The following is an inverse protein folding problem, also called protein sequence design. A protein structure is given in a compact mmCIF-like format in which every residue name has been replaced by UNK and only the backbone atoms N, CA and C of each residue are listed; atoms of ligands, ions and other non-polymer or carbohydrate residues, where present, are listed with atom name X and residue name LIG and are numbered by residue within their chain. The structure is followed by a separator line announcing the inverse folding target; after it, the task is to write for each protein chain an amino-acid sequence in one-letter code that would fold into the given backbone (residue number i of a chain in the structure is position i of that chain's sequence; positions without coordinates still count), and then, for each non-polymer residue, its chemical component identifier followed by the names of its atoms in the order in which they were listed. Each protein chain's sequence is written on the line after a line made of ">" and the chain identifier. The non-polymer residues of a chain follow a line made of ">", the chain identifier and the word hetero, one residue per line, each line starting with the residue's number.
data_IF_718387330427
#
_entry.id   IF_718387330427
#
_cell.length_a   1.000
_cell.length_b   1.000
_cell.length_c   1.000
_cell.angle_alpha   90.00
_cell.angle_beta   90.00
_cell.angle_gamma   90.00
#
_symmetry.space_group_name_H-M   'P 1'
#
loop_
_entity.id
_entity.type
_entity.pdbx_description
1 polymer ?
#
# COMPACT_ATOMS: atom_id res chain seq x y z
N UNK A 1 -4.12 -10.64 14.28
CA UNK A 1 -4.27 -9.72 13.09
C UNK A 1 -3.07 -8.92 12.62
N UNK A 2 -2.61 -9.04 11.13
CA UNK A 2 -1.38 -8.63 10.57
C UNK A 2 -1.70 -7.15 10.16
N UNK A 3 -0.61 -6.37 9.96
CA UNK A 3 -0.92 -4.98 9.21
C UNK A 3 0.74 -4.74 7.95
N UNK A 4 0.54 -5.13 7.02
CA UNK A 4 1.44 -4.96 6.14
C UNK A 4 1.66 -3.44 5.15
N UNK A 5 0.91 -2.76 5.44
CA UNK A 5 0.93 -1.81 4.86
C UNK A 5 1.20 -0.08 5.80
N UNK A 6 1.64 0.15 6.34
CA UNK A 6 1.89 1.33 7.66
C UNK A 6 3.72 2.00 7.07
N UNK A 7 3.15 3.68 7.18
CA UNK A 7 3.58 4.98 7.02
C UNK A 7 3.96 5.43 8.41
N UNK A 8 5.37 4.85 9.02
CA UNK A 8 5.29 5.94 9.73
C UNK A 8 5.91 7.41 10.04
N UNK A 9 6.72 8.39 10.59
CA UNK A 9 7.42 9.46 9.96
C UNK A 9 8.58 9.53 9.09
N UNK A 10 9.14 8.29 8.58
CA UNK A 10 9.97 8.74 7.94
C UNK A 10 9.12 8.51 6.46
N UNK A 11 7.98 8.53 6.09
CA UNK A 11 7.39 9.03 4.98
C UNK A 11 6.49 10.96 5.14
N UNK A 12 7.13 11.72 4.29
CA UNK A 12 6.89 12.93 4.13
C UNK A 12 5.36 13.40 4.56
N UNK A 13 4.09 12.89 4.34
CA UNK A 13 2.85 13.03 4.46
C UNK A 13 2.44 11.84 6.03
N UNK A 14 3.50 11.44 6.64
CA UNK A 14 2.67 10.57 7.67
C UNK A 14 3.50 11.29 9.24
N UNK A 15 1.87 10.63 10.25
CA UNK A 15 2.93 11.47 11.50
C UNK A 15 3.08 10.17 12.17
N UNK A 16 3.91 10.41 13.41
CA UNK A 16 3.73 9.44 14.63
C UNK A 16 5.10 8.65 14.14
N UNK A 17 5.62 8.06 15.03
CA UNK A 17 7.05 7.39 15.27
C UNK A 17 7.03 6.30 15.44
N UNK A 18 7.98 5.22 14.84
CA UNK A 18 8.21 3.57 14.73
C UNK A 18 7.24 3.32 16.08
N UNK A 19 7.71 3.57 17.31
CA UNK A 19 7.60 3.30 18.50
C UNK A 19 5.57 3.61 18.84
N UNK A 20 5.39 4.72 18.20
CA UNK A 20 4.21 5.27 18.82
C UNK A 20 3.11 3.97 17.38
N UNK A 21 3.37 3.48 16.56
CA UNK A 21 2.92 2.73 15.94
C UNK A 21 3.21 1.26 16.25
N UNK A 22 3.98 0.88 17.13
CA UNK A 22 4.25 -0.19 17.84
C UNK A 22 3.17 -0.68 18.90
N UNK A 23 3.02 0.68 19.75
CA UNK A 23 2.47 0.58 21.04
C UNK A 23 1.09 0.83 20.77
N UNK A 24 0.26 1.44 19.66
CA UNK A 24 -0.95 1.38 18.82
C UNK A 24 -1.61 0.18 18.31
N UNK A 25 -0.28 -0.77 17.67
CA UNK A 25 -0.54 -1.72 17.20
C UNK A 25 -0.66 -3.00 18.58
N UNK A 26 -0.10 -3.00 19.37
CA UNK A 26 -0.41 -3.75 20.66
C UNK A 26 -1.65 -3.58 21.29
N UNK A 27 -2.07 -2.28 21.21
CA UNK A 27 -3.23 -1.76 22.19
C UNK A 27 -4.41 -2.22 21.22
N UNK A 28 -4.58 -2.27 19.69
CA UNK A 28 -5.80 -2.98 18.99
C UNK A 28 -5.03 -4.18 18.73
N UNK A 29 -4.60 -5.19 19.18
CA UNK A 29 -4.19 -6.56 19.39
C UNK A 29 -3.47 -7.18 17.79
N UNK A 30 -3.13 -6.22 17.51
CA UNK A 30 -1.81 -6.82 16.28
C UNK A 30 -0.82 -7.69 16.71
N UNK A 31 -0.43 -8.71 16.46
CA UNK A 31 0.48 -9.35 16.55
C UNK A 31 1.59 -9.35 15.58
N UNK A 32 1.93 -9.06 14.12
CA UNK A 32 2.87 -8.55 13.87
C UNK A 32 2.41 -7.43 12.61
N UNK A 33 3.43 -6.20 12.45
CA UNK A 33 2.99 -5.34 11.95
C UNK A 33 4.49 -5.38 10.78
N UNK A 34 4.50 -4.54 9.44
CA UNK A 34 5.44 -4.24 8.53
C UNK A 34 5.73 -2.77 8.18
N UNK A 35 6.57 -2.04 8.29
CA UNK A 35 6.23 -0.70 7.86
C UNK A 35 7.18 -0.54 6.33
N UNK A 36 6.35 0.33 5.64
CA UNK A 36 6.22 0.67 4.42
C UNK A 36 6.29 1.98 3.82
N UNK A 37 7.90 2.78 4.46
CA UNK A 37 7.85 3.63 4.11
C UNK A 37 7.86 3.93 2.22
N UNK A 38 7.07 5.35 1.86
CA UNK A 38 7.50 5.63 0.71
C UNK A 38 8.72 5.47 0.19
N UNK A 39 9.05 5.31 -0.95
CA UNK A 39 10.01 4.92 -2.14
C UNK A 39 9.43 5.46 -3.35
N UNK A 40 9.61 7.11 -3.25
CA UNK A 40 8.34 7.66 -4.77
C UNK A 40 10.06 7.88 -5.59
N UNK A 41 9.82 7.82 -6.77
CA UNK A 41 11.51 8.14 -7.84
C UNK A 41 10.68 8.58 -9.09
N UNK A 42 9.41 8.65 -9.53
CA UNK A 42 8.90 9.30 -10.79
C UNK A 42 9.37 9.99 -11.14
N UNK A 43 10.04 10.25 -12.33
CA UNK A 43 10.91 11.60 -12.51
C UNK A 43 10.04 12.67 -12.97
N UNK A 44 8.95 12.53 -13.48
CA UNK A 44 8.47 14.10 -13.17
C UNK A 44 7.62 14.52 -11.58
N UNK A 45 8.04 13.61 -10.80
CA UNK A 45 7.35 14.12 -9.44
C UNK A 45 8.68 13.99 -8.56
N UNK A 46 9.83 13.60 -8.94
CA UNK A 46 10.70 13.90 -8.27
C UNK A 46 11.68 14.79 -7.48
N UNK A 47 11.29 15.85 -7.60
CA UNK A 47 11.56 17.24 -6.88
C UNK A 47 10.39 17.21 -5.71
N UNK A 48 9.81 16.91 -5.59
CA UNK A 48 8.33 17.25 -4.48
C UNK A 48 8.33 15.53 -3.89
N UNK A 49 8.04 14.75 -4.58
CA UNK A 49 7.81 13.25 -3.78
C UNK A 49 9.66 11.83 -3.39
N UNK A 50 10.41 12.52 -3.83
CA UNK A 50 11.60 11.74 -3.67
C UNK A 50 12.01 12.30 -2.36
N UNK A 51 11.60 12.31 -1.56
CA UNK A 51 12.26 12.35 0.33
C UNK A 51 11.67 11.69 1.07
N UNK A 52 12.50 11.93 1.81
CA UNK A 52 12.32 10.85 3.12
C UNK A 52 12.58 11.87 4.70
N UNK A 53 11.44 11.52 5.37
CA UNK A 53 12.44 12.59 6.66
C UNK A 53 12.51 11.29 8.08
N UNK A 54 13.81 11.32 8.06
CA UNK A 54 14.47 10.33 9.04
C UNK A 54 15.07 10.91 10.00
N UNK A 55 14.72 10.82 11.66
CA UNK A 55 14.72 11.37 12.89
C UNK A 55 14.82 13.23 12.78
N UNK A 56 13.59 13.64 11.63
CA UNK A 56 13.42 14.84 12.15
C UNK A 56 14.19 15.81 10.63
N UNK A 57 15.16 15.14 10.00
CA UNK A 57 15.60 15.77 9.02
C UNK A 57 15.02 14.97 7.35
N UNK A 58 15.41 15.85 6.87
CA UNK A 58 14.49 15.34 5.30
C UNK A 58 15.61 15.02 4.45
N UNK A 59 15.86 14.16 4.34
CA UNK A 59 16.58 13.34 3.12
C UNK A 59 16.15 13.00 1.73
N UNK A 60 16.88 13.56 0.51
CA UNK A 60 16.25 12.53 -1.02
C UNK A 60 16.23 10.84 -0.83
N UNK A 61 15.02 10.66 -1.20
CA UNK A 61 14.61 8.79 -1.53
C UNK A 61 16.28 8.43 -1.19
N UNK A 62 17.18 8.63 -2.41
CA UNK A 62 18.04 7.49 -2.33
C UNK A 62 19.44 8.34 -1.42
N UNK A 63 19.13 8.86 -0.33
CA UNK A 63 20.52 9.08 -0.04
C UNK A 63 20.78 8.07 1.61
N UNK A 64 21.41 8.71 2.41
CA UNK A 64 21.97 7.60 3.47
C UNK A 64 20.41 7.85 4.39
N UNK A 65 19.88 7.28 4.36
CA UNK A 65 18.85 7.32 5.67
C UNK A 65 18.05 5.71 6.16
N UNK A 66 18.28 5.22 5.23
CA UNK A 66 18.54 3.23 5.30
C UNK A 66 18.82 2.66 6.97
N UNK A 67 19.96 3.15 7.11
CA UNK A 67 20.64 2.65 7.81
C UNK A 67 20.35 3.74 9.45
N UNK A 68 19.47 4.56 8.96
CA UNK A 68 18.41 5.11 10.23
C UNK A 68 17.37 4.35 10.89
N UNK A 69 16.71 3.57 9.58
CA UNK A 69 15.36 3.04 9.36
C UNK A 69 15.38 1.93 9.94
N UNK A 70 16.57 0.73 9.42
CA UNK A 70 16.86 -0.27 10.02
C UNK A 70 16.72 -0.55 11.64
N UNK A 71 17.69 0.77 12.08
CA UNK A 71 18.28 0.81 13.73
C UNK A 71 16.97 0.78 14.27
N UNK A 72 15.86 1.72 13.81
CA UNK A 72 14.65 2.11 14.41
C UNK A 72 13.82 0.87 14.48
N UNK A 73 13.75 0.45 13.52
CA UNK A 73 12.81 -0.93 13.42
C UNK A 73 13.34 -1.87 14.25
N UNK A 74 14.80 -2.21 14.13
CA UNK A 74 15.58 -3.11 14.76
C UNK A 74 15.25 -2.64 16.41
N UNK A 75 15.63 -1.77 17.02
CA UNK A 75 15.32 -1.06 18.07
C UNK A 75 13.81 -1.35 19.30
N UNK A 76 12.73 -0.95 18.42
CA UNK A 76 11.24 -1.17 18.35
C UNK A 76 10.71 -3.19 18.37
N UNK A 77 11.48 -3.85 17.38
CA UNK A 77 11.76 -5.50 17.50
C UNK A 77 11.99 -6.00 18.83
N UNK A 78 13.30 -5.45 19.59
CA UNK A 78 13.74 -5.70 21.09
C UNK A 78 13.40 -5.44 21.83
N UNK A 79 11.97 -4.46 21.73
CA UNK A 79 11.32 -3.05 22.42
C UNK A 79 10.06 -4.48 22.67
N UNK A 80 9.61 -4.82 21.51
CA UNK A 80 8.32 -4.82 21.74
C UNK A 80 8.08 -6.36 20.90
N UNK A 81 8.67 -7.15 20.75
CA UNK A 81 8.96 -8.83 20.45
C UNK A 81 8.59 -9.29 21.77
N UNK A 82 9.01 -8.84 23.05
CA UNK A 82 8.98 -9.52 24.26
C UNK A 82 7.61 -9.17 24.93
N UNK A 83 6.57 -8.25 24.35
CA UNK A 83 5.06 -7.85 24.26
C UNK A 83 4.30 -8.71 23.27
N UNK A 84 4.97 -9.85 22.08
CA UNK A 84 4.48 -10.34 21.58
C UNK A 84 4.07 -9.54 20.09
N UNK A 85 4.33 -8.51 19.61
CA UNK A 85 4.46 -7.79 18.71
C UNK A 85 5.65 -8.13 17.89
N UNK A 86 5.58 -8.78 16.38
CA UNK A 86 7.05 -8.97 15.75
C UNK A 86 6.68 -7.76 15.05
N UNK A 87 7.80 -7.15 14.73
CA UNK A 87 8.25 -5.55 13.95
C UNK A 87 8.86 -6.05 12.51
N UNK A 88 8.23 -5.62 11.24
CA UNK A 88 9.05 -5.66 10.19
C UNK A 88 9.50 -4.64 9.51
N UNK A 89 10.71 -5.00 8.78
CA UNK A 89 11.16 -3.72 7.96
C UNK A 89 10.82 -3.87 6.26
N UNK A 90 9.81 -3.52 5.97
CA UNK A 90 9.87 -3.13 4.30
C UNK A 90 9.72 -2.01 4.05
N UNK A 91 9.41 -1.47 2.71
CA UNK A 91 9.17 -0.20 1.52
C UNK A 91 8.38 -0.54 1.30
N UNK A 92 7.31 0.76 0.64
CA UNK A 92 6.92 0.88 -0.56
C UNK A 92 7.11 1.71 -1.56
N UNK A 93 7.14 0.80 -2.94
CA UNK A 93 7.62 1.34 -4.29
C UNK A 93 6.90 1.64 -4.99
N UNK A 94 6.94 3.34 -5.53
CA UNK A 94 5.89 3.74 -6.60
C UNK A 94 6.84 3.13 -7.97
N UNK A 95 6.20 2.59 -8.88
CA UNK A 95 6.78 2.03 -10.10
C UNK A 95 6.32 2.48 -11.09
N UNK A 96 6.79 2.84 -11.76
CA UNK A 96 7.65 3.50 -12.93
C UNK A 96 8.42 2.57 -13.79
N UNK A 97 8.95 2.88 -15.44
CA UNK A 97 9.61 2.02 -15.90
C UNK A 97 10.93 2.21 -16.04
N UNK A 98 11.30 2.79 -15.32
CA UNK A 98 12.98 3.15 -14.76
C UNK A 98 13.76 2.65 -13.65
N UNK A 99 12.48 2.46 -12.52
CA UNK A 99 12.64 1.92 -11.01
C UNK A 99 13.88 0.82 -11.18
N UNK A 100 13.17 -0.63 -11.89
CA UNK A 100 13.97 -1.83 -11.66
C UNK A 100 15.44 -1.19 -12.28
N UNK A 101 15.75 -0.68 -12.91
CA UNK A 101 17.11 -0.37 -13.49
C UNK A 101 17.93 0.61 -12.73
N UNK A 102 17.65 1.47 -12.51
CA UNK A 102 17.39 2.42 -11.30
C UNK A 102 18.06 2.05 -9.91
N UNK A 103 17.59 1.83 -9.36
CA UNK A 103 17.28 1.19 -7.80
C UNK A 103 17.38 -0.09 -7.13
N UNK A 104 17.14 -1.10 -8.56
CA UNK A 104 16.99 -2.48 -8.05
C UNK A 104 17.83 -2.91 -7.50
N UNK A 105 19.03 -2.83 -7.94
CA UNK A 105 20.59 -2.98 -7.65
C UNK A 105 20.79 -2.61 -6.14
N UNK A 106 20.59 -0.99 -5.47
CA UNK A 106 20.70 -0.28 -4.29
C UNK A 106 20.10 -1.45 -3.55
N UNK A 107 18.82 -1.49 -3.60
CA UNK A 107 17.75 -1.75 -2.94
C UNK A 107 17.78 -3.11 -2.32
N UNK A 108 18.21 -4.07 -3.52
CA UNK A 108 18.55 -5.49 -2.95
C UNK A 108 19.46 -5.83 -2.08
N UNK A 109 20.71 -4.42 -2.12
CA UNK A 109 21.71 -4.74 -0.25
C UNK A 109 21.19 -4.61 0.85
N UNK A 110 19.95 -4.43 1.14
CA UNK A 110 19.24 -3.89 2.09
C UNK A 110 18.18 -5.24 2.60
N UNK A 111 18.08 -5.41 3.68
CA UNK A 111 17.44 -6.81 4.82
C UNK A 111 16.00 -6.32 4.39
N UNK A 112 15.38 -5.98 3.79
CA UNK A 112 14.01 -5.80 3.57
C UNK A 112 13.34 -7.05 3.66
N UNK A 113 12.35 -6.74 4.91
CA UNK A 113 11.39 -8.20 5.17
C UNK A 113 9.98 -8.04 3.60
N UNK A 114 10.00 -7.28 3.71
CA UNK A 114 8.42 -6.87 2.49
C UNK A 114 9.05 -5.82 1.48
N UNK A 115 8.59 -6.14 -0.02
CA UNK A 115 8.90 -4.98 -0.70
C UNK A 115 6.94 -4.92 -1.59
N UNK A 116 6.56 -3.92 -1.00
CA UNK A 116 5.18 -3.42 -1.62
C UNK A 116 5.63 -2.61 -3.15
N UNK A 117 4.76 -3.01 -4.15
CA UNK A 117 4.98 -2.20 -5.35
C UNK A 117 3.82 -1.15 -5.63
N UNK A 118 3.16 -0.30 -5.49
CA UNK A 118 2.53 0.76 -5.80
C UNK A 118 2.48 1.57 -7.39
N UNK A 119 1.22 1.38 -7.98
CA UNK A 119 1.29 2.60 -9.01
C UNK A 119 0.59 4.16 -8.72
N UNK A 120 1.23 4.97 -8.55
CA UNK A 120 1.06 6.20 -8.07
C UNK A 120 0.73 6.77 -8.89
N UNK A 121 1.54 6.75 -9.98
CA UNK A 121 1.27 7.77 -11.27
C UNK A 121 0.83 7.20 -12.37
N UNK A 122 0.64 7.90 -13.48
CA UNK A 122 0.69 7.44 -15.00
C UNK A 122 1.38 8.58 -16.15
N UNK A 123 2.41 8.40 -16.40
CA UNK A 123 2.54 9.85 -17.28
C UNK A 123 2.98 10.84 -16.66
N UNK A 124 3.14 10.84 -15.42
CA UNK A 124 3.35 12.30 -14.54
C UNK A 124 2.33 12.47 -13.37
N UNK A 125 0.95 12.10 -13.75
CA UNK A 125 -0.12 12.44 -13.50
C UNK A 125 -0.30 11.64 -11.85
N UNK A 126 -0.72 11.66 -11.21
CA UNK A 126 -0.52 10.50 -9.94
C UNK A 126 -2.54 10.50 -9.88
N UNK A 127 -2.79 9.20 -10.02
CA UNK A 127 -4.31 8.38 -9.93
C UNK A 127 -4.62 8.59 -8.30
N UNK A 128 -4.23 8.66 -7.13
CA UNK A 128 -4.22 9.55 -6.37
C UNK A 128 -4.96 10.95 -6.06
N UNK A 129 -5.00 11.63 -6.85
CA UNK A 129 -5.10 12.92 -6.94
C UNK A 129 -6.09 13.45 -7.74
N UNK A 130 -7.22 14.06 -7.25
CA UNK A 130 -8.57 14.10 -8.05
C UNK A 130 -8.29 14.88 -9.19
N UNK A 131 -7.93 15.88 -9.01
CA UNK A 131 -7.17 17.07 -10.45
C UNK A 131 -6.61 16.41 -11.60
N UNK A 132 -5.59 15.48 -11.51
CA UNK A 132 -5.14 14.76 -12.04
C UNK A 132 -5.52 13.62 -12.25
N UNK A 133 -6.57 12.96 -11.92
CA UNK A 133 -7.25 11.70 -12.35
C UNK A 133 -8.12 12.75 -13.03
N UNK A 134 -9.11 13.43 -13.22
CA UNK A 134 -9.94 14.10 -14.06
C UNK A 134 -9.10 14.79 -15.35
N UNK A 135 -8.08 14.96 -14.96
CA UNK A 135 -7.49 15.80 -16.32
C UNK A 135 -7.19 14.49 -17.10
N UNK A 136 -6.08 13.36 -16.47
CA UNK A 136 -6.04 12.23 -17.40
C UNK A 136 -7.74 11.90 -18.27
N UNK A 137 -8.25 11.45 -17.48
CA UNK A 137 -9.70 11.40 -18.06
C UNK A 137 -10.03 12.34 -19.13
N UNK A 138 -10.30 13.19 -19.16
CA UNK A 138 -10.76 14.35 -19.93
C UNK A 138 -9.53 14.58 -21.31
N UNK A 139 -8.23 13.82 -20.75
CA UNK A 139 -7.33 14.19 -22.09
C UNK A 139 -7.44 12.35 -23.09
N UNK A 140 -7.66 11.68 -22.06
CA UNK A 140 -7.50 10.70 -22.99
C UNK A 140 -8.66 9.68 -22.56
N UNK A 141 -9.73 9.94 -22.30
CA UNK A 141 -10.91 9.03 -21.95
C UNK A 141 -10.45 8.32 -20.88
N UNK A 142 -11.75 7.58 -20.09
CA UNK A 142 -11.37 6.88 -18.98
C UNK A 142 -11.08 5.63 -19.23
N UNK A 143 -11.36 4.26 -19.97
CA UNK A 143 -11.05 3.79 -20.49
C UNK A 143 -10.00 3.53 -21.05
N UNK A 144 -9.07 4.09 -21.96
CA UNK A 144 -7.68 4.36 -21.79
C UNK A 144 -6.66 4.57 -20.90
N UNK A 145 -7.48 5.66 -19.96
CA UNK A 145 -6.43 5.83 -18.47
C UNK A 145 -6.24 4.68 -17.46
N UNK A 146 -7.39 4.00 -17.76
CA UNK A 146 -7.48 2.77 -16.60
C UNK A 146 -6.69 1.63 -17.45
N UNK A 147 -6.62 1.50 -18.57
CA UNK A 147 -6.08 0.23 -19.83
C UNK A 147 -4.94 0.76 -19.14
N UNK A 148 -4.31 2.06 -19.34
CA UNK A 148 -2.78 2.34 -19.19
C UNK A 148 -2.58 1.71 -17.89
N UNK A 149 -3.04 2.57 -16.65
CA UNK A 149 -3.40 2.14 -14.58
C UNK A 149 -2.48 0.12 -15.00
N UNK A 150 -3.98 -0.54 -15.58
CA UNK A 150 -3.56 -1.91 -15.23
C UNK A 150 -2.33 -2.63 -16.10
N UNK A 151 -1.92 -1.72 -16.96
CA UNK A 151 -0.75 -2.20 -18.08
C UNK A 151 0.24 -2.02 -17.01
N UNK A 152 0.66 -0.86 -16.05
CA UNK A 152 1.30 -0.63 -15.28
C UNK A 152 1.91 -1.17 -14.26
N UNK A 153 1.03 -2.02 -13.54
CA UNK A 153 0.50 -2.95 -12.91
C UNK A 153 0.82 -4.28 -12.72
N UNK A 154 0.64 -4.68 -14.50
CA UNK A 154 1.25 -5.89 -15.25
C UNK A 154 2.69 -5.90 -15.38
N UNK A 155 3.38 -4.83 -15.48
CA UNK A 155 4.57 -4.42 -16.07
C UNK A 155 5.63 -4.53 -14.34
N UNK A 156 5.01 -3.93 -13.50
CA UNK A 156 5.09 -3.97 -12.13
C UNK A 156 5.45 -5.90 -11.41
N UNK A 157 4.50 -6.61 -11.69
CA UNK A 157 4.16 -7.49 -11.40
C UNK A 157 5.12 -8.49 -12.23
N UNK A 158 5.99 -8.11 -13.68
CA UNK A 158 6.77 -8.84 -14.01
C UNK A 158 8.15 -8.80 -14.03
N UNK A 159 8.16 -6.92 -13.56
CA UNK A 159 9.65 -6.76 -12.84
C UNK A 159 10.36 -7.63 -12.12
N UNK A 160 9.74 -8.52 -11.18
CA UNK A 160 10.96 -9.24 -10.47
C UNK A 160 11.02 -8.86 -8.98
N UNK A 161 10.96 -6.98 -8.65
CA UNK A 161 10.99 -6.35 -8.09
C UNK A 161 10.30 -6.51 -6.63
N UNK A 162 9.07 -7.16 -6.75
CA UNK A 162 8.17 -6.71 -5.63
C UNK A 162 7.57 -8.27 -4.86
N UNK A 163 7.10 -8.18 -4.00
CA UNK A 163 6.26 -9.26 -3.19
C UNK A 163 4.77 -9.44 -3.29
N UNK A 164 4.56 -7.62 -3.14
CA UNK A 164 3.14 -7.62 -3.35
C UNK A 164 2.56 -6.61 -4.33
N UNK A 165 1.78 -6.02 -4.58
CA UNK A 165 1.64 -4.86 -5.12
C UNK A 165 -0.15 -4.69 -4.17
N UNK A 166 0.38 -3.25 -4.01
CA UNK A 166 -0.72 -2.18 -2.90
C UNK A 166 -2.13 -1.75 -4.20
N UNK A 167 -2.97 -1.88 -3.52
CA UNK A 167 -4.10 -0.99 -4.02
C UNK A 167 -4.60 -0.88 -5.06
N UNK A 168 -4.68 -2.25 -5.65
CA UNK A 168 -4.40 -2.23 -7.40
C UNK A 168 -5.77 -1.33 -8.14
N UNK A 169 -6.66 -1.18 -7.42
CA UNK A 169 -7.21 -0.10 -8.00
C UNK A 169 -7.74 1.33 -7.18
N UNK A 170 -6.87 1.45 -6.58
CA UNK A 170 -6.89 3.07 -5.42
C UNK A 170 -7.04 4.35 -6.62
N UNK A 171 -7.32 4.67 -7.71
CA UNK A 171 -8.40 5.70 -8.50
C UNK A 171 -9.86 5.44 -8.22
N UNK A 172 -10.37 4.05 -7.79
CA UNK A 172 -11.49 4.29 -7.23
C UNK A 172 -12.04 5.14 -5.89
N UNK A 173 -10.96 5.39 -5.23
CA UNK A 173 -10.68 5.35 -3.71
C UNK A 173 -11.00 7.08 -4.01
N UNK A 174 -9.71 7.94 -5.24
CA UNK A 174 -9.91 8.83 -5.66
C UNK A 174 -11.18 9.74 -6.50
N UNK A 175 -11.60 9.20 -7.30
CA UNK A 175 -12.78 8.96 -7.68
C UNK A 175 -14.05 8.95 -7.00
N UNK A 176 -13.86 8.47 -5.63
CA UNK A 176 -15.21 8.91 -4.62
C UNK A 176 -16.39 7.60 -5.47
N UNK A 177 -15.91 6.50 -6.14
CA UNK A 177 -16.82 5.45 -6.11
C UNK A 177 -16.65 4.07 -5.28
N UNK A 178 -17.92 4.09 -4.89
CA UNK A 178 -18.60 2.76 -4.08
C UNK A 178 -18.76 1.34 -4.62
N UNK A 179 -18.25 1.22 -6.43
CA UNK A 179 -18.58 0.15 -7.24
C UNK A 179 -17.46 0.26 -8.10
N UNK A 180 -17.55 -1.53 -8.88
CA UNK A 180 -16.92 -1.73 -9.50
C UNK A 180 -16.87 -1.74 -11.50
N UNK A 181 -17.74 -0.80 -11.54
CA UNK A 181 -18.68 -1.07 -12.98
C UNK A 181 -17.72 -0.91 -14.29
N UNK A 182 -16.38 0.22 -13.52
CA UNK A 182 -15.33 -0.50 -14.64
C UNK A 182 -14.91 -1.35 -15.22
N UNK A 183 -15.11 -2.53 -14.19
CA UNK A 183 -15.03 -3.83 -15.12
C UNK A 183 -15.65 -4.34 -15.70
N UNK A 184 -16.88 -3.57 -16.01
CA UNK A 184 -17.81 -3.74 -17.20
C UNK A 184 -17.81 -3.20 -18.91
N UNK A 185 -16.21 -2.70 -18.64
CA UNK A 185 -16.06 -2.08 -19.89
C UNK A 185 -14.74 -3.29 -19.94
N UNK A 186 -14.72 -3.68 -21.28
CA UNK A 186 -14.55 -4.89 -22.05
C UNK A 186 -12.77 -4.52 -21.78
N UNK A 187 -12.32 -3.34 -22.49
CA UNK A 187 -10.71 -3.33 -22.65
C UNK A 187 -10.53 -2.91 -21.05
N UNK A 188 -11.14 -2.45 -20.35
CA UNK A 188 -10.55 -2.50 -18.61
C UNK A 188 -10.38 -3.85 -18.05
N UNK A 189 -11.60 -4.58 -18.44
CA UNK A 189 -11.33 -6.14 -17.97
C UNK A 189 -10.39 -7.12 -18.98
N UNK A 190 -10.08 -7.07 -19.55
CA UNK A 190 -9.14 -7.44 -20.31
C UNK A 190 -7.76 -7.26 -19.87
N UNK A 191 -7.49 -6.08 -19.37
CA UNK A 191 -6.07 -5.60 -19.35
C UNK A 191 -6.31 -5.92 -17.69
N UNK A 192 -7.01 -5.60 -17.02
CA UNK A 192 -7.18 -6.59 -15.56
C UNK A 192 -6.71 -7.57 -14.90
N UNK A 193 -7.51 -8.56 -16.08
CA UNK A 193 -7.03 -9.85 -16.33
C UNK A 193 -5.61 -10.13 -16.88
N UNK A 194 -5.13 -9.30 -17.72
CA UNK A 194 -3.91 -9.65 -17.77
C UNK A 194 -2.76 -9.46 -17.29
N UNK A 195 -3.07 -8.71 -16.55
CA UNK A 195 -2.06 -7.70 -14.85
C UNK A 195 -1.87 -9.25 -14.08
N UNK A 196 -3.33 -9.47 -13.47
CA UNK A 196 -3.53 -10.77 -12.42
C UNK A 196 -3.04 -12.07 -12.94
N UNK A 197 -3.03 -12.67 -14.25
CA UNK A 197 -2.77 -13.44 -14.67
C UNK A 197 -0.85 -13.35 -14.82
N UNK A 198 -0.50 -12.18 -15.14
CA UNK A 198 1.16 -11.89 -14.99
C UNK A 198 1.67 -12.12 -13.62
N UNK A 199 0.56 -11.44 -12.68
CA UNK A 199 1.07 -11.39 -11.03
C UNK A 199 0.82 -13.30 -10.67
N UNK A 200 -0.23 -13.52 -11.07
CA UNK A 200 -0.05 -15.09 -10.48
C UNK A 200 0.79 -16.24 -10.88
N UNK A 201 1.58 -16.02 -11.92
CA UNK A 201 2.51 -16.78 -12.98
C UNK A 201 3.78 -16.11 -12.28
N UNK A 202 3.70 -14.90 -11.82
CA UNK A 202 5.24 -14.66 -11.15
C UNK A 202 5.17 -14.67 -9.73
N UNK A 203 4.60 -15.26 -9.01
CA UNK A 203 4.16 -15.20 -7.49
C UNK A 203 4.17 -14.06 -7.15
N UNK A 204 3.73 -13.11 -7.21
CA UNK A 204 3.61 -11.44 -6.82
C UNK A 204 2.02 -11.75 -6.66
N UNK A 205 2.07 -11.27 -4.85
CA UNK A 205 0.57 -11.14 -4.32
C UNK A 205 -0.11 -9.97 -4.64
N UNK A 206 -1.36 -9.57 -4.11
CA UNK A 206 -2.34 -8.72 -3.89
C UNK A 206 -2.16 -8.38 -2.21
N UNK A 207 -1.99 -6.99 -1.85
CA UNK A 207 -2.70 -6.29 -0.85
C UNK A 207 -4.10 -6.37 -1.27
N UNK A 208 -4.79 -6.47 0.55
CA UNK A 208 -6.15 -5.93 0.22
C UNK A 208 -6.07 -4.28 1.71
N UNK A 209 -5.59 -3.39 0.71
CA UNK A 209 -5.84 -2.27 1.25
C UNK A 209 -7.00 -1.83 2.12
N UNK A 210 -7.13 -1.60 3.26
CA UNK A 210 -8.59 -1.56 4.11
C UNK A 210 -8.40 -0.03 4.92
N UNK A 211 -7.75 0.82 4.36
CA UNK A 211 -7.87 2.05 4.60
C UNK A 211 -9.56 2.48 4.76
N UNK A 212 -10.19 2.87 4.04
CA UNK A 212 -11.13 2.86 4.35
C UNK A 212 -12.19 1.60 4.14
N UNK A 213 -12.04 0.72 4.55
CA UNK A 213 -12.56 -0.83 4.85
C UNK A 213 -13.92 0.00 6.40
N UNK A 214 -13.51 0.43 7.28
CA UNK A 214 -14.35 0.64 7.77
C UNK A 214 -16.08 1.03 7.16
N UNK A 215 -16.12 1.70 5.85
CA UNK A 215 -17.15 1.80 5.18
C UNK A 215 -17.95 0.82 4.77
N UNK A 216 -17.15 -0.11 4.88
CA UNK A 216 -17.81 -1.57 3.76
C UNK A 216 -17.20 -1.94 2.94
N UNK A 217 -17.15 -3.62 2.77
CA UNK A 217 -15.87 -3.89 1.74
C UNK A 217 -15.69 -3.08 0.27
N UNK A 218 -16.71 -2.35 -0.03
CA UNK A 218 -16.96 -1.95 -1.24
C UNK A 218 -15.96 -0.47 -1.23
N UNK A 219 -15.50 -0.38 -0.05
CA UNK A 219 -14.19 0.75 0.04
C UNK A 219 -12.87 -0.16 0.35
N UNK A 220 -12.92 -1.25 -0.36
CA UNK A 220 -11.06 -2.10 0.08
C UNK A 220 -11.07 -1.60 -0.85
N UNK A 221 -9.23 -1.60 -1.49
CA UNK A 221 -8.56 -2.16 -2.59
C UNK A 221 -8.02 -3.11 -2.61
N UNK A 222 -8.02 -3.91 -2.98
CA UNK A 222 -9.11 -4.18 -4.46
C UNK A 222 -10.52 -4.69 -3.81
N UNK A 223 -11.29 -3.88 -4.55
CA UNK A 223 -13.09 -3.96 -4.26
C UNK A 223 -13.73 -5.65 -4.87
N UNK A 224 -14.62 -5.95 -4.36
CA UNK A 224 -14.92 -7.26 -4.02
C UNK A 224 -15.05 -8.18 -5.58
N UNK A 225 -15.20 -6.99 -6.74
CA UNK A 225 -14.93 -7.81 -8.18
C UNK A 225 -13.95 -8.38 -8.31
N UNK A 226 -13.33 -7.31 -8.21
CA UNK A 226 -11.34 -7.57 -8.69
C UNK A 226 -11.03 -8.34 -8.20
N UNK A 227 -11.25 -8.02 -6.55
CA UNK A 227 -10.60 -9.47 -5.40
C UNK A 227 -11.11 -10.92 -6.33
N UNK A 228 -12.32 -11.16 -6.81
CA UNK A 228 -12.67 -12.55 -7.02
C UNK A 228 -12.09 -12.68 -8.41
N UNK A 229 -11.70 -11.54 -9.28
CA UNK A 229 -11.02 -11.99 -10.55
C UNK A 229 -9.89 -12.07 -10.17
N UNK A 230 -9.05 -11.66 -8.99
CA UNK A 230 -7.83 -11.98 -8.45
C UNK A 230 -7.57 -13.14 -7.97
N UNK A 231 -8.93 -14.03 -7.56
CA UNK A 231 -8.60 -15.12 -7.39
C UNK A 231 -8.25 -16.33 -8.29
N UNK A 232 -9.51 -15.85 -8.98
CA UNK A 232 -10.06 -16.74 -10.36
C UNK A 232 -8.90 -16.78 -11.52
N UNK A 233 -7.97 -15.96 -11.43
CA UNK A 233 -6.92 -15.55 -11.93
C UNK A 233 -5.46 -16.61 -11.99
N UNK A 234 -6.33 -17.04 -10.45
CA UNK A 234 -4.55 -17.73 -9.95
C UNK A 234 -3.65 -17.13 -8.74
N UNK A 235 -3.89 -15.92 -8.51
CA UNK A 235 -3.38 -15.18 -7.52
C UNK A 235 -3.25 -16.24 -6.16
N UNK A 236 -2.41 -16.39 -5.12
CA UNK A 236 -2.61 -17.22 -4.23
C UNK A 236 -1.91 -16.60 -2.94
N UNK A 237 -1.04 -15.63 -2.88
CA UNK A 237 -0.56 -14.74 -2.08
C UNK A 237 -1.89 -13.48 -1.69
N UNK A 238 -2.11 -13.45 -0.55
CA UNK A 238 -2.80 -11.87 -0.59
C UNK A 238 -1.74 -11.82 1.09
N UNK A 239 -2.31 -10.41 1.14
CA UNK A 239 -1.59 -9.34 2.33
C UNK A 239 -2.75 -8.07 2.77
N UNK A 240 -2.80 -7.85 4.16
CA UNK A 240 -3.70 -6.83 4.32
C UNK A 240 -2.96 -5.46 4.87
N UNK A 241 -3.16 -4.47 4.48
CA UNK A 241 -2.61 -3.23 4.90
C UNK A 241 -3.74 -2.08 5.30
N UNK A 242 -3.64 -1.79 6.09
CA UNK A 242 -4.42 -0.02 6.45
C UNK A 242 -3.63 0.95 5.90
N UNK A 243 -2.38 1.06 5.40
CA UNK A 243 -1.85 1.84 4.49
C UNK A 243 -2.25 3.27 5.74
N UNK A 244 -1.90 3.00 6.37
CA UNK A 244 -1.69 3.80 7.99
C UNK A 244 -0.89 4.86 8.19
N UNK A 245 -0.88 6.50 7.94
CA UNK A 245 -0.76 7.63 8.12
C UNK A 245 -0.46 8.20 9.24
N UNK A 246 -1.51 7.54 9.97
CA UNK A 246 -1.14 7.85 11.58
C UNK A 246 -1.34 6.54 12.79
N UNK A 247 -0.58 6.81 13.70
CA UNK A 247 -0.87 5.31 15.06
C UNK A 247 -2.46 5.08 15.33
N UNK A 248 -3.16 6.02 14.85
CA UNK A 248 -4.44 6.23 15.46
C UNK A 248 -5.65 4.91 14.65
N UNK A 249 -4.95 5.18 13.37
CA UNK A 249 -5.47 4.66 12.20
C UNK A 249 -5.22 2.56 11.64
N UNK A 250 -4.02 2.77 12.57
CA UNK A 250 -3.24 1.30 12.54
C UNK A 250 -4.18 0.32 12.31
N UNK A 251 -4.12 -0.67 11.41
CA UNK A 251 -5.23 -2.07 11.03
C UNK A 251 -6.64 -1.49 10.88
N UNK A 252 -7.55 -0.38 11.31
CA UNK A 252 -8.31 -0.46 10.27
C UNK A 252 -8.84 -1.10 9.23
N UNK A 253 -10.38 -1.44 8.89
CA UNK A 253 -10.68 -2.17 7.98
C UNK A 253 -9.75 -3.44 7.84
N UNK A 254 -9.32 -4.03 8.93
CA UNK A 254 -8.79 -5.40 8.33
C UNK A 254 -9.71 -6.51 9.38
N UNK A 255 -10.75 -6.68 9.99
CA UNK A 255 -12.00 -7.11 10.09
C UNK A 255 -12.86 -7.15 8.78
N UNK A 256 -12.92 -6.00 8.21
CA UNK A 256 -13.93 -6.53 6.59
C UNK A 256 -12.64 -6.83 5.39
N UNK A 257 -11.74 -6.33 5.35
CA UNK A 257 -10.41 -7.16 4.52
C UNK A 257 -10.91 -8.88 4.84
N UNK A 258 -10.88 -8.94 5.88
CA UNK A 258 -10.82 -10.90 6.68
C UNK A 258 -11.98 -11.18 6.14
N UNK A 259 -13.33 -10.66 6.09
CA UNK A 259 -14.19 -11.04 5.69
C UNK A 259 -14.21 -10.79 4.25
N UNK A 260 -13.94 -9.80 3.43
CA UNK A 260 -13.96 -9.67 2.14
C UNK A 260 -12.91 -10.81 1.45
N UNK A 261 -12.07 -11.79 1.85
CA UNK A 261 -11.04 -12.84 1.37
C UNK A 261 -12.03 -13.63 1.64
N UNK A 262 -12.55 -13.75 2.88
CA UNK A 262 -13.15 -15.63 3.16
C UNK A 262 -14.44 -15.74 2.40
N UNK A 263 -14.98 -14.28 1.93
CA UNK A 263 -16.31 -14.59 0.76
C UNK A 263 -15.61 -14.81 -0.60
N UNK A 264 -14.46 -14.24 -0.76
CA UNK A 264 -13.98 -14.90 -1.74
C UNK A 264 -13.24 -16.20 -2.40
N UNK A 265 -13.11 -16.56 -0.97
CA UNK A 265 -12.39 -18.18 -1.20
C UNK A 265 -11.12 -18.01 -0.79
N UNK A 266 -10.54 -17.04 -0.12
CA UNK A 266 -8.76 -17.06 0.41
C UNK A 266 -9.21 -17.56 1.47
N UNK A 267 -8.56 -18.24 1.99
CA UNK A 267 -7.98 -18.61 3.73
C UNK A 267 -7.01 -18.82 4.25
N UNK A 268 -6.03 -17.99 3.40
CA UNK A 268 -4.73 -18.13 4.03
C UNK A 268 -4.44 -16.44 3.64
N UNK A 269 -3.47 -15.83 4.67
CA UNK A 269 -2.82 -14.27 4.51
C UNK A 269 -0.99 -14.79 4.56
N UNK A 270 -0.69 -14.10 3.83
CA UNK A 270 1.22 -13.99 3.88
C UNK A 270 0.93 -13.03 5.21
N UNK A 271 2.75 -13.23 5.89
CA UNK A 271 3.25 -12.23 6.41
C UNK A 271 5.14 -12.64 5.61
N UNK A 272 5.25 -11.58 5.28
CA UNK A 272 6.86 -12.03 5.13
C UNK A 272 8.09 -11.91 6.13
N UNK A 273 9.09 -12.49 5.95
CA UNK A 273 10.41 -12.65 7.06
C UNK A 273 11.72 -12.53 5.35
N UNK A 274 12.42 -11.86 5.20
CA UNK A 274 13.46 -11.40 3.98
C UNK A 274 12.91 -12.27 3.09
N UNK A 275 11.30 -11.46 2.72
CA UNK A 275 10.93 -11.52 1.38
C UNK A 275 10.45 -13.05 1.24
N UNK A 276 10.62 -13.60 2.29
CA UNK A 276 9.97 -14.95 1.93
C UNK A 276 8.29 -15.22 2.71
N UNK A 277 7.43 -15.43 2.14
CA UNK A 277 5.81 -15.90 2.97
C UNK A 277 6.22 -16.71 3.46
N UNK A 278 5.29 -16.47 4.72
CA UNK A 278 4.78 -17.47 5.80
C UNK A 278 3.06 -17.19 5.52
N UNK A 279 2.10 -18.07 5.78
CA UNK A 279 1.00 -18.31 5.26
C UNK A 279 0.18 -18.49 6.59
N UNK A 280 -0.74 -18.04 6.94
CA UNK A 280 -1.93 -17.85 8.32
C UNK A 280 -3.09 -18.09 8.00
N UNK A 281 -3.81 -19.08 8.78
CA UNK A 281 -5.22 -18.97 8.66
C UNK A 281 -5.71 -17.85 9.22
N UNK A 282 -7.11 -17.51 8.33
CA UNK A 282 -7.52 -16.95 8.50
C UNK A 282 -8.98 -16.93 9.53
N UNK A 283 -9.74 -17.68 9.39
CA UNK A 283 -10.05 -18.87 10.41
C UNK A 283 -9.53 -18.80 11.85
N UNK A 284 -8.00 -18.69 12.34
CA UNK A 284 -7.37 -18.59 13.48
C UNK A 284 -7.41 -17.27 14.47
N UNK A 285 -8.02 -16.57 13.34
CA UNK A 285 -8.10 -14.76 13.96
C UNK A 285 -9.65 -14.71 14.49
N UNK A 286 -9.60 -14.02 15.44
CA UNK A 286 -10.72 -13.80 16.49
C UNK A 286 -12.18 -13.34 15.56
N UNK A 287 -13.24 -13.70 15.41
CA UNK A 287 -14.02 -13.41 14.90
C UNK A 287 -14.58 -11.74 14.97
N UNK A 288 -14.63 -11.54 16.13
CA UNK A 288 -14.22 -10.45 16.79
C UNK A 288 -13.39 -9.62 16.80
N UNK A 289 -13.15 -8.32 15.76
CA UNK A 289 -12.00 -7.52 16.63
C UNK A 289 -12.20 -6.67 17.79
N UNK A 290 -12.22 -7.48 19.36
CA UNK A 290 -12.86 -6.84 20.42
C UNK A 290 -11.65 -5.83 20.69
N UNK A 291 -12.00 -4.70 20.62
CA UNK A 291 -10.69 -3.53 20.51
C UNK A 291 -11.00 -2.85 19.55
N UNK A 292 -11.31 -2.74 18.46
CA UNK A 292 -11.55 -1.71 17.68
C UNK A 292 -13.03 -0.84 18.24
N UNK A 293 -12.91 0.07 18.60
CA UNK A 293 -13.84 1.26 18.93
C UNK A 293 -13.01 2.28 17.71
N UNK A 294 -14.11 2.41 16.73
CA UNK A 294 -14.09 3.09 15.86
C UNK A 294 -14.31 4.98 15.99
N UNK A 295 -13.08 5.28 15.51
CA UNK A 295 -13.16 6.63 16.01
C UNK A 295 -14.37 7.29 15.66
N UNK A 296 -14.95 8.27 16.56
CA UNK A 296 -16.34 8.43 15.85
C UNK A 296 -15.77 9.68 15.00
N UNK A 297 -16.62 9.90 13.71
CA UNK A 297 -16.50 10.73 12.48
C UNK A 297 -15.85 12.21 12.96
N UNK A 298 -14.75 11.93 11.20
CA UNK A 298 -14.61 13.08 10.78
C UNK A 298 -13.77 12.30 9.16
N UNK A 299 -14.91 12.95 8.28
CA UNK A 299 -13.67 12.60 7.33
C UNK A 299 -13.16 13.72 7.26
N UNK A 300 -11.60 12.86 6.63
CA UNK A 300 -10.89 13.53 6.11
C UNK A 300 -10.92 14.40 4.81
N UNK A 301 -10.89 15.01 4.27
CA UNK A 301 -11.13 15.52 3.54
C UNK A 301 -9.86 15.91 2.96
N UNK A 302 -9.41 15.03 1.76
CA UNK A 302 -8.21 15.38 0.83
C UNK A 302 -7.08 15.46 1.20
N UNK A 303 -6.32 14.36 0.62
CA UNK A 303 -5.01 15.09 0.22
C UNK A 303 -4.54 16.04 0.01
N UNK A 304 -4.34 17.02 0.97
CA UNK A 304 -3.56 18.43 0.36
C UNK A 304 -2.08 18.35 0.44
N UNK A 305 -1.71 17.47 -0.61
CA UNK A 305 0.31 18.12 -0.79
C UNK A 305 -0.05 19.33 -0.57
N UNK A 306 1.00 19.86 -0.13
CA UNK A 306 0.96 21.04 0.84
C UNK A 306 1.47 22.40 -0.37
N UNK A 307 0.70 23.25 -0.84
CA UNK A 307 0.87 24.36 -1.38
C UNK A 307 1.82 25.36 -0.24
N UNK A 308 2.99 25.12 -0.59
CA UNK A 308 3.74 25.98 -0.35
C UNK A 308 4.01 27.35 -0.87
N UNK A 309 3.26 28.34 0.09
CA UNK A 309 2.60 30.29 -0.64
C UNK A 309 4.08 30.49 -0.89
N UNK A 310 3.70 30.84 -1.81
CA UNK A 310 5.24 31.60 -2.52
C UNK A 310 5.10 33.30 -1.75
N UNK A 311 5.44 33.38 -1.10
CA UNK A 311 5.33 34.82 -0.34
C UNK A 311 6.14 35.51 -1.49
N UNK A 312 6.14 36.37 -2.29
CA UNK A 312 6.27 37.32 -2.53
C UNK A 312 6.51 38.64 -1.12
N UNK A 313 7.83 39.17 -1.44
CA UNK A 313 7.15 40.34 -0.53
C UNK A 313 8.04 41.33 -1.18
N UNK A 314 8.04 42.54 -1.44
CA UNK A 314 8.30 43.93 -2.25
C UNK A 314 9.45 44.48 -1.48
#
# INVERSE_FOLDING_TARGET
>A
MFDYHIHPDYSIDADGSVLEYCQAALDRGLSEICFTTHFDTEPEAYATDARVKARGQLHAVDGPWLPLYFEDIDAAARTFGPRGLTVRAGIEIGYHPGVVQRYGAWLGRWPFDFVLGSVHRIGGLAVTIPADLEQMYAAHGRTTTLVAYFKSLRDAATSGMFDCLGHIDVYRRTAHLDSESDLDDGPVYEAACEFLVAAARNGVGIEINARDGEYGANYLCPGPALLRLAVASGVRTFTIGSDSHGPEVIGVGGAVARRALLDAGVLDVATFSRRSPAYHRLSDWAADGAGMATPSGRRVDGFALGQVAGGQKE
#
